data_IF_238390180171
#
_entry.id   IF_238390180171
#
_cell.length_a   1.000
_cell.length_b   1.000
_cell.length_c   1.000
_cell.angle_alpha   90.00
_cell.angle_beta   90.00
_cell.angle_gamma   90.00
#
_symmetry.space_group_name_H-M   'P 1'
#
loop_
_entity.id
_entity.type
_entity.pdbx_description
1 polymer ?
2 non-polymer ?
3 water ?
#
# COMPACT_ATOMS: atom_id res chain seq x y z
N UNK A 1 -11.95 -11.11 16.47
CA UNK A 1 -13.45 -11.11 16.49
C UNK A 1 -14.23 -9.95 17.15
N UNK A 2 -13.65 -9.16 18.09
CA UNK A 2 -14.36 -7.89 18.41
C UNK A 2 -14.51 -6.99 17.18
N UNK A 3 -15.52 -6.15 17.18
CA UNK A 3 -15.83 -5.35 16.01
C UNK A 3 -15.47 -3.88 16.29
N UNK A 4 -14.99 -3.19 15.25
CA UNK A 4 -14.62 -1.80 15.35
C UNK A 4 -15.40 -1.06 14.29
N UNK A 5 -15.63 0.21 14.51
CA UNK A 5 -16.23 1.04 13.50
C UNK A 5 -15.41 0.99 12.21
N UNK A 6 -16.01 1.49 11.14
CA UNK A 6 -15.28 1.86 9.94
C UNK A 6 -14.09 2.79 10.29
N UNK A 7 -12.93 2.49 9.70
CA UNK A 7 -11.74 3.35 9.82
C UNK A 7 -11.18 3.38 11.22
N UNK A 8 -11.46 2.33 12.01
CA UNK A 8 -10.68 2.01 13.18
C UNK A 8 -10.10 0.65 13.05
N UNK A 9 -8.99 0.42 13.74
CA UNK A 9 -8.40 -0.88 13.81
C UNK A 9 -8.23 -1.29 15.26
N UNK A 10 -8.15 -2.60 15.42
CA UNK A 10 -8.22 -3.21 16.74
C UNK A 10 -6.84 -3.46 17.25
N UNK A 11 -6.54 -2.93 18.44
CA UNK A 11 -5.30 -3.24 19.13
C UNK A 11 -5.58 -3.43 20.64
N UNK A 12 -5.30 -4.64 21.10
CA UNK A 12 -5.81 -5.22 22.35
C UNK A 12 -7.28 -4.95 22.54
N UNK A 13 -7.57 -4.20 23.59
CA UNK A 13 -8.97 -3.91 23.96
C UNK A 13 -9.52 -2.59 23.38
N UNK A 14 -8.73 -1.94 22.50
CA UNK A 14 -9.01 -0.63 21.91
C UNK A 14 -9.25 -0.73 20.39
N UNK A 15 -10.28 -0.02 19.96
CA UNK A 15 -10.44 0.42 18.61
C UNK A 15 -9.78 1.80 18.42
N UNK A 16 -8.79 1.87 17.55
CA UNK A 16 -7.99 3.08 17.28
C UNK A 16 -8.30 3.68 15.94
N UNK A 17 -8.30 5.02 15.85
CA UNK A 17 -8.50 5.57 14.48
C UNK A 17 -7.35 5.21 13.56
N UNK A 18 -7.69 4.91 12.31
CA UNK A 18 -6.71 4.57 11.32
C UNK A 18 -5.96 5.79 10.84
N UNK A 19 -4.75 5.54 10.36
CA UNK A 19 -3.97 6.52 9.63
C UNK A 19 -4.41 6.54 8.16
N UNK A 20 -4.36 7.73 7.59
CA UNK A 20 -4.62 7.95 6.21
C UNK A 20 -3.55 7.43 5.25
N UNK A 21 -3.91 7.28 3.97
CA UNK A 21 -2.98 6.77 2.93
C UNK A 21 -1.81 7.69 2.87
N UNK A 22 -0.60 7.17 2.70
CA UNK A 22 0.61 8.00 2.91
C UNK A 22 1.24 8.15 4.29
N UNK A 23 0.58 7.55 5.29
CA UNK A 23 1.00 7.57 6.68
C UNK A 23 0.96 6.15 7.24
N UNK A 24 1.70 5.93 8.33
CA UNK A 24 1.56 4.70 9.12
C UNK A 24 1.40 5.11 10.60
N UNK A 25 1.02 4.14 11.40
CA UNK A 25 0.88 4.30 12.83
C UNK A 25 2.28 4.46 13.40
N UNK A 26 2.47 5.57 14.09
CA UNK A 26 3.66 5.83 14.90
C UNK A 26 3.34 5.47 16.35
N UNK A 27 2.17 5.87 16.86
CA UNK A 27 1.69 5.42 18.16
C UNK A 27 0.24 5.03 18.08
N UNK A 28 -0.06 3.83 18.61
CA UNK A 28 -1.46 3.34 18.76
C UNK A 28 -2.20 4.19 19.79
N UNK A 29 -3.52 4.20 19.70
CA UNK A 29 -4.30 5.01 20.63
C UNK A 29 -4.18 4.33 21.99
N UNK A 30 -4.78 4.94 23.00
CA UNK A 30 -4.84 4.36 24.35
C UNK A 30 -6.08 4.92 24.99
N UNK A 31 -6.28 4.58 26.27
CA UNK A 31 -7.45 4.99 27.04
C UNK A 31 -7.68 6.50 26.98
N UNK A 32 -6.62 7.29 26.93
CA UNK A 32 -6.77 8.74 27.08
C UNK A 32 -6.30 9.48 25.85
N UNK A 33 -5.89 8.72 24.83
CA UNK A 33 -5.04 9.20 23.74
C UNK A 33 -5.48 8.64 22.37
N UNK A 34 -5.52 9.51 21.38
CA UNK A 34 -5.76 9.11 20.02
C UNK A 34 -4.48 8.66 19.32
N UNK A 35 -4.65 8.17 18.08
CA UNK A 35 -3.57 7.59 17.29
C UNK A 35 -2.60 8.71 16.90
N UNK A 36 -1.30 8.35 16.85
CA UNK A 36 -0.30 9.17 16.20
C UNK A 36 0.19 8.49 14.94
N UNK A 37 0.19 9.28 13.87
CA UNK A 37 0.49 8.80 12.49
C UNK A 37 1.73 9.53 12.01
N UNK A 38 2.51 8.89 11.15
CA UNK A 38 3.71 9.51 10.58
C UNK A 38 3.73 9.24 9.09
N UNK A 39 4.29 10.16 8.26
CA UNK A 39 4.33 9.88 6.85
C UNK A 39 5.31 8.73 6.47
N UNK A 40 4.92 7.96 5.46
CA UNK A 40 5.78 6.93 4.90
C UNK A 40 7.18 7.45 4.62
N UNK A 41 8.21 6.72 5.01
CA UNK A 41 9.57 7.06 4.59
C UNK A 41 9.77 6.74 3.12
N UNK A 42 10.88 7.27 2.50
CA UNK A 42 11.19 7.02 1.08
C UNK A 42 11.10 5.55 0.70
N UNK A 43 10.62 5.25 -0.49
CA UNK A 43 10.51 3.86 -1.02
C UNK A 43 9.49 3.00 -0.31
N UNK A 44 8.55 3.66 0.38
CA UNK A 44 7.40 2.96 0.94
C UNK A 44 6.14 3.75 0.71
N UNK A 45 5.03 3.06 0.88
CA UNK A 45 3.74 3.68 0.64
C UNK A 45 2.67 2.98 1.47
N UNK A 46 1.55 3.68 1.68
CA UNK A 46 0.29 3.02 2.01
C UNK A 46 -0.78 3.63 1.13
N UNK A 47 -1.57 2.77 0.48
CA UNK A 47 -2.59 3.25 -0.45
C UNK A 47 -3.97 3.37 0.20
N UNK A 48 -4.12 2.87 1.44
CA UNK A 48 -5.41 2.90 2.11
C UNK A 48 -5.28 3.33 3.53
N UNK A 49 -6.33 3.85 4.11
CA UNK A 49 -6.41 4.04 5.59
C UNK A 49 -6.02 2.76 6.26
N UNK A 50 -5.22 2.83 7.30
CA UNK A 50 -4.53 1.63 7.79
C UNK A 50 -4.09 1.75 9.24
N UNK A 51 -3.76 0.59 9.79
CA UNK A 51 -3.23 0.47 11.13
C UNK A 51 -1.88 -0.21 11.10
N UNK A 52 -1.08 0.01 10.06
CA UNK A 52 0.19 -0.67 9.95
C UNK A 52 1.22 0.10 10.72
N UNK A 53 2.12 -0.60 11.38
CA UNK A 53 3.26 0.06 12.03
C UNK A 53 4.26 0.60 11.08
N UNK A 54 4.34 -0.06 9.91
CA UNK A 54 5.22 0.36 8.84
C UNK A 54 4.51 0.47 7.52
N UNK A 55 4.99 1.36 6.68
CA UNK A 55 4.53 1.43 5.33
C UNK A 55 5.08 0.23 4.53
N UNK A 56 4.45 -0.05 3.38
CA UNK A 56 4.84 -1.20 2.55
C UNK A 56 5.95 -0.80 1.60
N UNK A 57 6.91 -1.69 1.41
CA UNK A 57 7.93 -1.37 0.44
C UNK A 57 7.36 -1.25 -1.00
N UNK A 58 7.83 -0.23 -1.73
CA UNK A 58 7.46 0.02 -3.11
C UNK A 58 7.89 -1.14 -3.97
N UNK A 59 7.06 -1.50 -4.94
CA UNK A 59 7.38 -2.60 -5.85
C UNK A 59 8.49 -2.23 -6.82
N UNK A 60 9.14 -3.24 -7.35
CA UNK A 60 10.15 -3.05 -8.37
C UNK A 60 9.56 -3.60 -9.68
N UNK A 61 9.87 -3.00 -10.82
CA UNK A 61 9.43 -3.54 -12.13
C UNK A 61 10.45 -4.46 -12.85
N UNK A 62 10.24 -5.76 -12.69
CA UNK A 62 11.11 -6.82 -13.23
C UNK A 62 11.27 -6.83 -14.79
N UNK A 63 12.39 -6.31 -15.33
CA UNK A 63 12.54 -6.37 -16.80
C UNK A 63 12.68 -7.78 -17.39
N UNK A 64 13.06 -8.76 -16.57
CA UNK A 64 12.99 -10.18 -16.95
C UNK A 64 11.56 -10.61 -17.22
N UNK A 65 10.60 -10.07 -16.46
CA UNK A 65 9.17 -10.35 -16.67
C UNK A 65 8.57 -9.48 -17.81
N UNK A 66 9.41 -8.63 -18.42
CA UNK A 66 9.06 -7.80 -19.58
C UNK A 66 8.49 -6.46 -19.16
N UNK A 67 8.81 -6.05 -17.93
CA UNK A 67 8.21 -4.84 -17.34
C UNK A 67 9.19 -3.72 -17.37
N UNK A 68 8.66 -2.53 -17.51
CA UNK A 68 9.41 -1.32 -17.32
C UNK A 68 8.71 -0.54 -16.22
N UNK A 69 9.44 0.32 -15.52
CA UNK A 69 8.80 1.20 -14.54
C UNK A 69 8.29 2.39 -15.27
N UNK A 70 7.01 2.66 -15.12
CA UNK A 70 6.35 3.76 -15.80
C UNK A 70 6.17 4.96 -14.87
N UNK A 71 6.05 4.73 -13.56
CA UNK A 71 5.87 5.81 -12.66
C UNK A 71 6.30 5.36 -11.29
N UNK A 72 7.05 6.25 -10.62
CA UNK A 72 7.72 5.95 -9.37
C UNK A 72 6.66 5.86 -8.31
N UNK A 73 6.88 5.03 -7.30
CA UNK A 73 5.96 5.05 -6.19
C UNK A 73 6.02 6.43 -5.49
N UNK A 74 4.93 6.74 -4.83
CA UNK A 74 4.83 7.88 -3.97
C UNK A 74 4.43 7.30 -2.64
N UNK A 75 4.23 8.18 -1.67
CA UNK A 75 3.96 7.72 -0.33
C UNK A 75 2.54 7.12 -0.20
N UNK A 76 1.62 7.51 -1.12
CA UNK A 76 0.23 7.01 -1.16
C UNK A 76 -0.05 6.05 -2.31
N UNK A 77 0.97 5.66 -3.06
CA UNK A 77 0.74 4.77 -4.17
C UNK A 77 1.96 3.99 -4.65
N UNK A 78 1.77 2.73 -4.99
CA UNK A 78 2.88 1.89 -5.37
C UNK A 78 3.44 2.25 -6.79
N UNK A 79 4.66 1.79 -7.08
CA UNK A 79 5.30 1.90 -8.37
C UNK A 79 4.30 1.45 -9.42
N UNK A 80 4.24 2.15 -10.56
CA UNK A 80 3.40 1.73 -11.69
C UNK A 80 4.32 1.02 -12.68
N UNK A 81 4.01 -0.21 -13.02
CA UNK A 81 4.75 -0.87 -14.10
C UNK A 81 3.90 -0.97 -15.35
N UNK A 82 4.58 -1.11 -16.49
CA UNK A 82 3.95 -1.42 -17.77
C UNK A 82 4.68 -2.49 -18.53
N UNK A 83 3.95 -3.25 -19.31
CA UNK A 83 4.55 -4.12 -20.29
C UNK A 83 5.24 -3.34 -21.45
N UNK A 84 6.31 -3.93 -21.94
CA UNK A 84 6.89 -3.69 -23.26
C UNK A 84 5.82 -3.81 -24.37
N UNK A 85 6.04 -3.12 -25.51
CA UNK A 85 5.20 -3.26 -26.72
C UNK A 85 5.01 -4.70 -27.13
N UNK A 86 3.81 -5.04 -27.60
CA UNK A 86 3.44 -6.41 -28.03
C UNK A 86 2.87 -7.32 -26.96
N UNK A 87 2.77 -6.77 -25.73
CA UNK A 87 2.19 -7.48 -24.59
C UNK A 87 1.03 -6.70 -24.04
N UNK A 88 0.28 -7.35 -23.17
CA UNK A 88 -0.78 -6.70 -22.46
C UNK A 88 -0.71 -7.25 -21.05
N UNK A 89 -1.13 -6.42 -20.09
CA UNK A 89 -1.27 -6.88 -18.73
C UNK A 89 -2.69 -6.62 -18.28
N UNK A 90 -3.12 -7.46 -17.35
CA UNK A 90 -4.43 -7.35 -16.74
C UNK A 90 -4.28 -6.78 -15.31
N UNK A 91 -4.89 -5.63 -15.10
CA UNK A 91 -4.90 -4.98 -13.81
C UNK A 91 -6.13 -5.48 -13.03
N UNK A 92 -5.94 -6.60 -12.35
CA UNK A 92 -7.02 -7.25 -11.62
C UNK A 92 -6.75 -7.53 -10.14
N UNK A 93 -5.53 -7.22 -9.72
CA UNK A 93 -4.90 -7.67 -8.48
C UNK A 93 -4.57 -6.38 -7.73
N UNK A 94 -4.24 -6.51 -6.45
CA UNK A 94 -3.43 -5.51 -5.75
C UNK A 94 -2.02 -5.24 -6.33
N UNK A 95 -1.43 -6.20 -7.07
CA UNK A 95 -0.16 -5.98 -7.84
C UNK A 95 -0.32 -5.36 -9.25
N UNK A 96 -1.56 -5.19 -9.72
CA UNK A 96 -1.90 -4.35 -10.88
C UNK A 96 -1.18 -4.84 -12.13
N UNK A 97 -0.44 -3.99 -12.85
CA UNK A 97 0.22 -4.44 -14.08
C UNK A 97 1.50 -5.19 -13.69
N UNK A 98 1.43 -6.51 -13.69
CA UNK A 98 2.56 -7.32 -13.21
C UNK A 98 2.89 -8.56 -14.05
N UNK A 99 2.01 -8.91 -15.00
CA UNK A 99 2.26 -10.05 -15.86
C UNK A 99 1.98 -9.67 -17.30
N UNK A 100 2.97 -9.92 -18.15
CA UNK A 100 2.92 -9.54 -19.54
C UNK A 100 2.49 -10.70 -20.40
N UNK A 101 1.25 -10.64 -20.86
CA UNK A 101 0.63 -11.71 -21.60
C UNK A 101 0.78 -11.36 -23.02
N UNK A 102 0.80 -12.35 -23.91
CA UNK A 102 0.76 -12.05 -25.34
C UNK A 102 -0.22 -12.95 -26.07
N UNK A 103 -0.82 -12.42 -27.12
CA UNK A 103 -1.65 -13.23 -27.93
C UNK A 103 -0.78 -14.17 -28.79
N UNK A 104 -1.30 -15.35 -29.05
CA UNK A 104 -0.48 -16.44 -29.59
C UNK A 104 -0.20 -16.35 -31.09
X LIG B 1 -4.62 -15.67 -27.31
X LIG B 1 -4.83 -14.66 -26.20
X LIG B 1 -5.95 -16.13 -27.76
X LIG B 1 -4.03 -15.13 -28.57
X LIG B 1 -3.69 -16.77 -26.89
X LIG C 1 -9.14 3.60 1.75
X LIG C 1 -8.39 3.17 2.93
X LIG C 1 -10.01 2.47 1.30
X LIG C 1 -8.22 4.03 0.66
X LIG C 1 -9.94 4.75 2.23
X LIG D 1 -1.68 0.80 -12.47
X LIG D 1 -2.70 1.07 -11.44
X LIG D 1 -0.48 0.17 -11.82
X LIG D 1 -2.09 -0.17 -13.51
X LIG D 1 -1.52 2.11 -13.15
#
# INVERSE_FOLDING_TARGET
QPSCRQEEFLVGDECCPMCNPGYHVKQVCSEHTGTVCAPCPPQTYTAHANGLSKCLPCGVCDPDMGLLTWQECSSWKDTVCRCIPGYFCENQDGSHCSTCLQHTTGHHHHHH
SO4 S O1 O2 O3 O4
SO4 S O1 O2 O3 O4
SO4 S O1 O2 O3 O4
#
